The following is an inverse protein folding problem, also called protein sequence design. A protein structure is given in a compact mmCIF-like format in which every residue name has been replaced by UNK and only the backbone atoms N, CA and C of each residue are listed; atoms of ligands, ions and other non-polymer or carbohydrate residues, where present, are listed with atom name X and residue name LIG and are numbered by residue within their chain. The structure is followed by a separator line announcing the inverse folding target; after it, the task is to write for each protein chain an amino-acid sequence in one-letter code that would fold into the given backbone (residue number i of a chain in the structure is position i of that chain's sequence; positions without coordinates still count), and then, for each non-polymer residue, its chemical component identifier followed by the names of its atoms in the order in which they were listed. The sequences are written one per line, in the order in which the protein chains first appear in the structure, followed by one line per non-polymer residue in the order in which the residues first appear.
data_IF_519808734986
#
_entry.id   IF_519808734986
#
_cell.length_a   1.000
_cell.length_b   1.000
_cell.length_c   1.000
_cell.angle_alpha   90.00
_cell.angle_beta   90.00
_cell.angle_gamma   90.00
#
_symmetry.space_group_name_H-M   'P 1'
#
loop_
_entity.id
_entity.type
_entity.pdbx_description
1 polymer ?
#
# COMPACT_ATOMS: atom_id res chain seq x y z
N UNK A 1 3.21 9.58 -27.72
CA UNK A 1 1.82 8.72 -28.20
C UNK A 1 2.15 7.61 -27.31
N UNK A 2 1.28 6.98 -27.14
CA UNK A 2 0.62 6.07 -26.47
C UNK A 2 0.94 4.51 -27.06
N UNK A 3 1.84 3.67 -26.40
CA UNK A 3 2.64 2.98 -26.95
C UNK A 3 1.41 1.70 -27.30
N UNK A 4 0.22 1.75 -26.48
CA UNK A 4 -0.95 0.80 -26.48
C UNK A 4 -1.41 0.81 -27.58
N UNK A 5 -1.13 2.16 -28.73
CA UNK A 5 -2.33 2.27 -29.52
C UNK A 5 -1.72 1.34 -30.73
N UNK A 6 -2.55 0.49 -31.57
CA UNK A 6 -2.35 -0.36 -32.73
C UNK A 6 -1.91 0.38 -33.70
N UNK A 7 -0.98 0.17 -34.21
CA UNK A 7 -0.51 0.99 -35.86
C UNK A 7 -1.14 0.85 -37.18
N UNK A 8 -1.80 1.71 -37.16
CA UNK A 8 -2.93 2.14 -38.48
C UNK A 8 -2.24 2.15 -39.81
N UNK A 9 -1.07 1.87 -40.27
CA UNK A 9 -0.62 2.61 -41.10
C UNK A 9 -0.24 0.63 -41.63
N UNK A 10 0.44 0.82 -43.41
CA UNK A 10 0.19 -0.38 -44.02
C UNK A 10 1.79 -1.11 -42.94
N UNK A 11 1.80 -2.49 -42.86
CA UNK A 11 2.45 -3.24 -42.59
C UNK A 11 4.32 -2.95 -43.20
N UNK A 12 4.09 -3.16 -44.91
CA UNK A 12 5.15 -2.42 -45.74
C UNK A 12 5.74 -1.31 -44.71
N UNK A 13 5.51 -0.18 -44.16
CA UNK A 13 5.66 1.16 -44.04
C UNK A 13 5.82 1.24 -42.51
N UNK A 14 5.57 0.18 -41.71
CA UNK A 14 6.62 -0.04 -40.58
C UNK A 14 7.57 0.46 -39.99
N UNK A 15 8.20 1.42 -39.29
CA UNK A 15 9.43 2.05 -39.54
C UNK A 15 9.82 0.58 -38.49
N UNK A 16 10.86 -0.10 -39.25
CA UNK A 16 11.99 -0.91 -38.73
C UNK A 16 12.51 -0.45 -37.21
N UNK A 17 12.63 0.86 -37.31
CA UNK A 17 13.34 1.54 -36.10
C UNK A 17 12.64 1.34 -34.48
N UNK A 18 11.41 0.61 -34.85
CA UNK A 18 10.91 0.66 -33.68
C UNK A 18 10.88 -0.86 -33.19
N UNK A 19 11.63 -1.92 -33.67
CA UNK A 19 12.19 -3.49 -33.72
C UNK A 19 13.21 -2.66 -32.75
N UNK A 20 13.67 -3.00 -31.57
CA UNK A 20 15.07 -2.51 -30.81
C UNK A 20 16.46 -3.57 -31.14
N UNK A 21 15.80 -4.69 -31.96
CA UNK A 21 16.74 -5.92 -32.52
C UNK A 21 17.20 -5.89 -33.69
N UNK A 22 16.61 -4.55 -34.57
CA UNK A 22 16.81 -4.17 -35.61
C UNK A 22 17.82 -3.94 -36.07
N UNK A 23 18.73 -4.93 -37.00
CA UNK A 23 19.86 -4.37 -37.63
C UNK A 23 20.36 -4.33 -39.40
N UNK A 24 19.83 -4.14 -40.05
CA UNK A 24 19.61 -4.05 -41.53
C UNK A 24 21.01 -5.08 -41.95
N UNK A 25 20.22 -6.32 -42.14
CA UNK A 25 21.17 -7.19 -42.85
C UNK A 25 21.53 -8.30 -41.53
N UNK A 26 21.70 -8.06 -41.01
CA UNK A 26 21.63 -8.91 -39.81
C UNK A 26 19.96 -9.47 -38.79
N UNK A 27 20.65 -11.24 -38.63
CA UNK A 27 19.01 -11.25 -37.88
C UNK A 27 19.46 -10.45 -36.84
N UNK A 28 17.87 -11.30 -35.56
CA UNK A 28 18.08 -10.45 -34.67
C UNK A 28 18.55 -11.34 -33.73
N UNK A 29 19.30 -10.33 -32.78
CA UNK A 29 20.11 -11.61 -31.49
C UNK A 29 19.56 -11.07 -30.05
N UNK A 30 19.27 -11.88 -29.40
CA UNK A 30 18.36 -11.99 -27.62
C UNK A 30 19.48 -10.75 -27.40
N UNK A 31 21.08 -10.99 -26.97
CA UNK A 31 21.94 -10.60 -26.50
C UNK A 31 21.15 -8.66 -26.45
N UNK A 32 20.74 -8.17 -27.96
CA UNK A 32 20.15 -7.09 -27.65
C UNK A 32 19.21 -6.51 -27.56
N UNK A 33 18.60 -7.11 -27.07
CA UNK A 33 17.19 -7.74 -26.18
C UNK A 33 17.77 -7.63 -24.41
N UNK A 34 18.70 -8.27 -24.08
CA UNK A 34 19.31 -8.48 -22.91
C UNK A 34 19.61 -7.39 -22.18
N UNK A 35 20.03 -6.00 -22.89
CA UNK A 35 20.96 -4.96 -22.67
C UNK A 35 19.03 -3.98 -21.98
N UNK A 36 17.68 -4.44 -22.26
CA UNK A 36 16.78 -3.25 -22.02
C UNK A 36 16.70 -4.12 -21.12
N UNK A 37 16.47 -3.48 -19.64
CA UNK A 37 15.95 -3.92 -18.37
C UNK A 37 14.32 -3.52 -18.40
N UNK A 38 13.78 -4.56 -17.45
CA UNK A 38 12.07 -4.52 -17.44
C UNK A 38 11.61 -2.99 -17.42
N UNK A 39 12.36 -2.61 -16.52
CA UNK A 39 11.97 -1.22 -15.97
C UNK A 39 12.16 -0.09 -16.83
N UNK A 40 12.94 -0.09 -17.69
CA UNK A 40 13.45 0.67 -18.76
C UNK A 40 12.14 0.71 -19.71
N UNK A 41 11.42 -0.24 -19.46
CA UNK A 41 10.17 -0.46 -20.63
C UNK A 41 8.72 -0.38 -20.04
N UNK A 42 8.66 -0.52 -18.74
CA UNK A 42 7.70 -0.58 -18.14
C UNK A 42 5.91 0.59 -18.68
N UNK A 43 6.82 1.75 -18.70
CA UNK A 43 6.18 2.66 -19.20
C UNK A 43 5.18 2.61 -20.32
N UNK A 44 6.31 2.43 -21.71
CA UNK A 44 6.04 1.85 -23.10
C UNK A 44 4.82 1.11 -23.09
N UNK A 45 5.51 0.19 -21.88
CA UNK A 45 4.31 -1.58 -22.40
C UNK A 45 3.39 -1.55 -22.03
N UNK A 46 3.41 -0.93 -20.31
CA UNK A 46 2.34 -1.51 -19.61
C UNK A 46 1.47 0.06 -18.97
N UNK A 47 1.85 1.16 -19.79
CA UNK A 47 1.38 2.60 -19.88
C UNK A 47 1.64 3.45 -18.51
N UNK A 48 2.13 2.82 -17.53
CA UNK A 48 2.51 3.89 -16.95
C UNK A 48 3.52 3.71 -15.71
N UNK A 49 4.09 4.47 -15.04
CA UNK A 49 5.04 3.90 -13.86
C UNK A 49 4.94 3.30 -12.41
N UNK A 50 4.66 2.65 -12.82
CA UNK A 50 3.94 1.57 -11.76
C UNK A 50 5.07 1.71 -10.34
N UNK A 51 4.49 2.38 -9.06
CA UNK A 51 5.67 2.26 -8.14
C UNK A 51 5.00 2.73 -6.92
N UNK A 52 4.03 2.97 -7.02
CA UNK A 52 3.40 4.11 -5.62
C UNK A 52 3.49 3.93 -4.25
N UNK A 53 3.97 2.26 -4.09
CA UNK A 53 4.41 1.85 -2.40
C UNK A 53 6.06 1.85 -2.36
N UNK A 54 6.92 2.21 -3.69
CA UNK A 54 8.17 2.52 -3.64
C UNK A 54 9.23 3.44 -2.98
N UNK A 55 8.38 4.35 -2.64
CA UNK A 55 8.95 5.58 -2.23
C UNK A 55 8.16 7.24 -2.10
N UNK A 56 8.40 8.42 -1.39
CA UNK A 56 7.59 9.05 -0.71
C UNK A 56 7.54 10.55 -1.67
N UNK A 57 7.99 10.21 -2.86
CA UNK A 57 7.30 11.19 -3.94
C UNK A 57 6.26 11.58 -4.13
N UNK A 58 6.02 12.42 -5.03
CA UNK A 58 4.01 13.17 -4.87
C UNK A 58 3.21 12.04 -5.58
N UNK A 59 2.19 11.53 -4.64
CA UNK A 59 1.28 10.26 -4.74
C UNK A 59 0.32 10.77 -6.31
N UNK A 60 0.79 10.11 -7.98
CA UNK A 60 -0.07 10.57 -8.51
C UNK A 60 -1.66 10.03 -8.79
N UNK A 61 -1.78 8.81 -8.22
CA UNK A 61 -2.67 7.62 -8.26
C UNK A 61 -2.67 6.59 -7.49
N UNK A 62 -3.75 6.39 -6.72
CA UNK A 62 -4.37 5.25 -6.00
C UNK A 62 -5.30 4.45 -6.36
N UNK A 63 -5.67 3.00 -5.79
CA UNK A 63 -6.71 2.59 -5.98
C UNK A 63 -7.82 2.30 -4.52
N UNK A 64 -8.90 2.58 -4.52
CA UNK A 64 -9.89 2.17 -3.47
C UNK A 64 -10.74 1.58 -3.71
N UNK A 65 -11.27 0.37 -2.85
CA UNK A 65 -12.51 -0.45 -3.17
C UNK A 65 -14.28 0.19 -2.83
N UNK A 66 -15.03 0.33 -3.74
CA UNK A 66 -16.53 0.33 -3.32
C UNK A 66 -16.96 -0.58 -2.47
N UNK A 67 -17.17 0.07 -1.34
CA UNK A 67 -17.55 -0.41 -0.43
C UNK A 67 -19.02 -1.27 -1.00
N UNK A 68 -19.70 -2.52 -0.32
CA UNK A 68 -21.29 -2.99 -0.29
C UNK A 68 -21.41 -3.96 1.08
N UNK A 69 -22.76 -4.37 0.64
CA UNK A 69 -23.28 -4.98 1.92
C UNK A 69 -22.35 -6.30 2.42
N UNK A 70 -21.89 -6.48 1.97
CA UNK A 70 -20.82 -7.71 2.37
C UNK A 70 -19.34 -7.08 3.71
N UNK A 71 -19.26 -6.16 3.12
CA UNK A 71 -18.42 -5.18 4.20
C UNK A 71 -19.46 -5.35 5.82
N UNK A 72 -20.87 -5.94 6.12
CA UNK A 72 -21.18 -6.54 7.32
C UNK A 72 -20.42 -7.80 7.75
N UNK A 73 -20.28 -7.71 8.40
CA UNK A 73 -19.96 -9.30 9.13
C UNK A 73 -20.47 -9.77 9.36
N UNK A 74 -20.89 -11.26 8.69
CA UNK A 74 -22.00 -11.99 9.50
C UNK A 74 -21.55 -12.97 11.14
N UNK A 75 -20.42 -12.27 11.11
CA UNK A 75 -20.46 -13.28 12.72
C UNK A 75 -21.03 -12.15 13.87
N UNK A 76 -21.07 -10.83 13.87
CA UNK A 76 -21.32 -9.97 14.48
C UNK A 76 -22.94 -10.30 15.05
N UNK A 77 -23.54 -10.75 14.27
CA UNK A 77 -24.94 -11.20 15.09
C UNK A 77 -24.52 -12.80 15.83
N UNK A 78 -23.47 -13.03 15.65
CA UNK A 78 -23.28 -14.73 16.09
C UNK A 78 -22.60 -14.46 17.38
N UNK A 79 -21.24 -13.85 17.31
CA UNK A 79 -20.25 -13.85 17.94
C UNK A 79 -19.42 -12.07 18.56
N UNK A 80 -20.10 -11.24 19.31
CA UNK A 80 -19.32 -10.51 19.01
C UNK A 80 -17.93 -9.96 19.81
N UNK A 81 -17.85 -11.24 20.40
CA UNK A 81 -16.24 -11.37 20.99
C UNK A 81 -15.23 -11.88 19.99
N UNK A 82 -15.72 -11.63 18.94
CA UNK A 82 -14.76 -12.33 17.76
C UNK A 82 -13.52 -11.50 17.66
N UNK A 83 -12.62 -11.56 17.67
CA UNK A 83 -11.19 -10.80 17.77
C UNK A 83 -11.34 -9.71 16.51
N UNK A 84 -11.29 -10.28 15.31
CA UNK A 84 -10.82 -9.57 14.12
C UNK A 84 -12.54 -8.50 13.77
N UNK A 85 -13.75 -8.62 14.74
CA UNK A 85 -15.00 -8.13 14.60
C UNK A 85 -15.05 -6.51 15.22
N UNK A 86 -15.44 -5.14 15.14
CA UNK A 86 -14.95 -4.47 15.91
C UNK A 86 -16.93 -4.30 16.42
N UNK A 87 -16.25 -3.53 17.79
CA UNK A 87 -18.06 -3.50 18.59
C UNK A 87 -19.25 -3.30 17.95
N UNK A 88 -18.43 -2.22 16.75
CA UNK A 88 -19.32 -0.97 16.24
C UNK A 88 -19.89 -2.09 15.23
N UNK A 89 -21.37 -2.00 14.79
CA UNK A 89 -21.87 -2.33 14.05
C UNK A 89 -21.96 -1.65 11.99
N UNK A 90 -21.24 -1.57 11.42
CA UNK A 90 -21.25 -1.43 9.81
C UNK A 90 -22.77 -0.83 9.54
N UNK A 91 -22.58 0.65 9.68
CA UNK A 91 -23.29 1.49 8.76
C UNK A 91 -23.15 1.58 7.17
N UNK A 92 -23.39 0.93 5.98
CA UNK A 92 -23.06 0.62 4.69
C UNK A 92 -22.86 2.50 3.95
N UNK A 93 -24.40 2.91 4.34
CA UNK A 93 -24.62 3.98 3.51
C UNK A 93 -23.46 5.18 4.11
N UNK A 94 -23.41 5.35 5.44
CA UNK A 94 -22.63 6.03 5.76
C UNK A 94 -20.89 5.89 5.45
N UNK A 95 -20.81 4.36 5.57
CA UNK A 95 -19.36 4.01 4.88
C UNK A 95 -19.34 4.19 3.70
N UNK A 96 -20.30 4.04 2.78
CA UNK A 96 -20.13 4.61 1.15
C UNK A 96 -20.08 5.81 0.80
N UNK A 97 -20.71 7.09 1.96
CA UNK A 97 -20.60 8.11 1.72
C UNK A 97 -18.78 8.74 2.42
N UNK A 98 -18.51 8.15 3.08
CA UNK A 98 -17.24 8.62 3.57
C UNK A 98 -16.05 8.32 2.66
N UNK A 99 -16.20 6.68 2.56
CA UNK A 99 -15.29 6.68 1.01
C UNK A 99 -15.08 7.91 -0.12
N UNK A 100 -16.53 8.25 -0.67
CA UNK A 100 -16.59 9.31 -1.67
C UNK A 100 -15.85 10.79 -0.80
N UNK A 101 -16.58 10.94 0.13
CA UNK A 101 -15.79 12.33 0.51
C UNK A 101 -14.24 12.00 0.80
N UNK A 102 -13.49 10.94 1.10
CA UNK A 102 -12.33 10.74 1.19
C UNK A 102 -11.72 10.79 0.02
N UNK A 103 -12.16 10.54 -1.01
CA UNK A 103 -11.96 10.16 -2.65
C UNK A 103 -11.66 11.83 -3.47
N UNK A 104 -13.05 12.63 -3.12
CA UNK A 104 -12.95 13.53 -3.43
C UNK A 104 -11.55 14.56 -3.03
N UNK A 105 -11.43 14.59 -1.78
CA UNK A 105 -10.24 14.54 -0.96
C UNK A 105 -8.61 14.88 -1.63
N UNK A 106 -8.74 13.01 -2.02
CA UNK A 106 -7.36 12.71 -2.90
C UNK A 106 -8.13 13.28 -4.37
N UNK A 107 -8.35 13.39 -4.79
CA UNK A 107 -8.90 14.25 -6.46
C UNK A 107 -8.89 16.00 -6.34
N UNK A 108 -8.84 16.73 -5.01
CA UNK A 108 -8.77 17.86 -4.86
C UNK A 108 -7.11 18.09 -4.79
N UNK A 109 -6.51 17.34 -4.09
CA UNK A 109 -5.20 17.43 -4.28
C UNK A 109 -4.48 16.61 -5.61
N UNK A 110 -5.29 16.61 -6.69
CA UNK A 110 -4.48 16.08 -7.80
C UNK A 110 -4.40 14.53 -8.17
N UNK A 111 -4.54 13.72 -7.27
CA UNK A 111 -4.71 12.45 -7.02
C UNK A 111 -5.87 11.33 -8.07
N UNK A 112 -5.12 11.24 -8.89
CA UNK A 112 -6.43 10.57 -9.22
C UNK A 112 -6.61 8.77 -8.60
N UNK A 113 -7.87 8.67 -8.45
CA UNK A 113 -8.70 8.05 -7.72
C UNK A 113 -9.32 6.55 -8.84
N UNK A 114 -8.90 5.22 -8.82
CA UNK A 114 -9.26 4.03 -9.55
C UNK A 114 -10.22 3.54 -8.35
N UNK A 115 -11.35 3.10 -8.61
CA UNK A 115 -12.03 2.27 -8.21
C UNK A 115 -12.00 0.89 -8.56
N UNK A 116 -11.95 -0.11 -7.78
CA UNK A 116 -11.82 -1.38 -7.51
C UNK A 116 -13.37 -1.82 -7.18
N UNK A 117 -14.12 -2.52 -8.29
CA UNK A 117 -15.37 -2.74 -8.28
C UNK A 117 -14.98 -4.14 -7.01
N UNK A 118 -15.63 -4.08 -6.06
CA UNK A 118 -16.36 -4.98 -4.84
C UNK A 118 -16.44 -6.34 -5.66
N UNK A 119 -15.23 -7.97 -5.37
CA UNK A 119 -15.68 -9.16 -6.11
C UNK A 119 -17.15 -9.50 -6.03
N UNK A 120 -18.21 -9.96 -6.10
CA UNK A 120 -19.68 -10.65 -6.28
C UNK A 120 -19.09 -11.99 -5.93
N UNK A 121 -17.95 -12.73 -5.60
CA UNK A 121 -17.76 -14.21 -5.10
C UNK A 121 -17.28 -13.62 -3.74
N UNK A 122 -17.89 -15.20 -2.37
CA UNK A 122 -17.20 -15.14 -1.63
C UNK A 122 -16.04 -15.52 -1.46
N UNK A 123 -15.22 -15.68 -0.56
CA UNK A 123 -14.04 -16.07 -0.30
C UNK A 123 -13.52 -17.58 -0.10
N UNK A 124 -12.98 -18.36 -0.38
CA UNK A 124 -12.66 -19.68 -0.49
C UNK A 124 -13.47 -20.29 1.07
N UNK A 125 -13.67 -19.37 2.20
CA UNK A 125 -13.73 -19.63 3.30
C UNK A 125 -15.16 -19.15 4.34
N UNK A 126 -15.87 -18.33 3.22
CA UNK A 126 -16.57 -17.58 3.73
C UNK A 126 -16.70 -16.14 3.00
N UNK A 127 -17.70 -15.29 3.70
CA UNK A 127 -17.74 -13.90 2.88
C UNK A 127 -16.56 -12.73 3.39
N UNK A 128 -16.01 -12.81 2.55
CA UNK A 128 -15.06 -11.73 2.64
C UNK A 128 -14.73 -10.24 2.66
N UNK A 129 -14.44 -9.51 3.90
CA UNK A 129 -14.08 -8.41 3.97
C UNK A 129 -13.02 -7.69 2.99
N UNK A 130 -13.39 -6.51 2.44
CA UNK A 130 -12.38 -6.21 1.09
C UNK A 130 -11.83 -4.88 1.11
N UNK A 131 -12.26 -4.41 2.16
CA UNK A 131 -11.90 -2.51 2.37
C UNK A 131 -10.59 -2.41 2.47
N UNK A 132 -9.83 -3.33 2.86
CA UNK A 132 -8.32 -3.00 3.32
C UNK A 132 -7.46 -3.35 2.13
N UNK A 133 -7.55 -2.17 1.01
CA UNK A 133 -7.04 -2.35 -0.27
C UNK A 133 -5.43 -2.32 0.40
N UNK A 134 -5.16 -0.97 0.98
CA UNK A 134 -3.61 -0.82 0.96
C UNK A 134 -2.93 -2.10 2.39
N UNK A 135 -3.60 -3.12 2.30
CA UNK A 135 -3.25 -3.97 3.50
C UNK A 135 -2.73 -5.21 2.64
N UNK A 136 -3.15 -5.29 1.41
CA UNK A 136 -3.57 -6.71 1.13
C UNK A 136 -1.92 -7.00 -0.32
N UNK A 137 -2.05 -5.91 -1.15
CA UNK A 137 -1.08 -5.71 -2.52
C UNK A 137 -0.18 -4.45 -2.43
N UNK A 138 1.39 -4.73 -2.61
CA UNK A 138 1.82 -3.64 -2.68
C UNK A 138 2.19 -3.65 -4.39
N UNK A 139 2.94 -2.33 -4.40
CA UNK A 139 3.10 -1.70 -5.53
C UNK A 139 4.23 -1.31 -6.02
N UNK A 140 5.45 -2.07 -5.95
CA UNK A 140 7.08 -1.17 -5.75
C UNK A 140 7.02 -0.72 -7.86
N UNK A 141 8.30 -0.24 -7.64
CA UNK A 141 8.76 0.07 -9.55
C UNK A 141 8.82 -1.25 -10.07
N UNK A 142 7.87 -1.41 -11.22
CA UNK A 142 7.72 -2.64 -12.28
C UNK A 142 6.18 -3.07 -12.07
N UNK A 143 5.73 -3.09 -10.62
CA UNK A 143 4.50 -3.47 -10.68
C UNK A 143 4.05 -4.24 -9.01
N UNK A 144 2.91 -5.03 -9.04
CA UNK A 144 2.58 -5.54 -7.71
C UNK A 144 3.14 -6.61 -7.44
N UNK A 145 2.96 -6.43 -6.17
CA UNK A 145 3.33 -7.60 -5.27
C UNK A 145 1.94 -8.36 -4.61
N UNK A 146 1.19 -9.32 -4.75
CA UNK A 146 0.00 -9.19 -3.96
C UNK A 146 -0.18 -10.39 -3.11
N UNK A 147 -0.38 -10.08 -1.87
CA UNK A 147 -0.16 -10.60 -0.82
C UNK A 147 -0.71 -12.23 -0.87
N UNK A 148 -0.74 -12.99 0.25
CA UNK A 148 -1.29 -14.31 0.96
C UNK A 148 -1.50 -13.61 2.44
N UNK A 149 -3.06 -14.15 2.44
CA UNK A 149 -3.32 -13.73 3.83
C UNK A 149 -3.19 -14.30 5.06
N UNK A 150 -3.25 -13.73 6.31
CA UNK A 150 -2.52 -14.66 7.15
C UNK A 150 -3.11 -14.76 8.97
N UNK A 151 -3.62 -13.73 9.14
CA UNK A 151 -4.48 -13.27 10.27
C UNK A 151 -6.10 -13.88 10.06
N UNK A 152 -6.90 -14.16 8.45
CA UNK A 152 -8.02 -14.92 8.73
C UNK A 152 -8.21 -15.48 8.10
N UNK A 153 -9.23 -16.82 7.63
CA UNK A 153 -9.30 -17.49 6.55
C UNK A 153 -10.30 -16.84 5.85
N UNK A 154 -11.16 -16.19 6.33
CA UNK A 154 -12.07 -15.49 5.59
C UNK A 154 -11.68 -14.81 4.70
N UNK A 155 -10.20 -13.93 4.75
CA UNK A 155 -9.72 -13.17 4.04
C UNK A 155 -9.04 -13.84 2.65
N UNK A 156 -8.89 -15.46 3.12
CA UNK A 156 -7.66 -16.16 1.75
C UNK A 156 -8.88 -15.82 0.43
N UNK A 157 -8.02 -15.98 -0.55
CA UNK A 157 -9.46 -15.62 -1.78
C UNK A 157 -8.92 -14.71 -2.40
N UNK A 158 -8.66 -13.54 -1.80
CA UNK A 158 -8.56 -11.96 -1.58
C UNK A 158 -7.38 -11.90 -3.36
N UNK A 159 -6.47 -12.61 -3.52
CA UNK A 159 -5.64 -12.01 -4.31
C UNK A 159 -5.95 -12.96 -5.47
N UNK A 160 -7.00 -13.24 -5.98
CA UNK A 160 -7.79 -13.61 -7.38
C UNK A 160 -7.84 -11.91 -7.44
N UNK A 161 -8.84 -11.36 -6.87
CA UNK A 161 -9.42 -10.63 -6.98
C UNK A 161 -8.48 -9.28 -7.57
N UNK A 162 -7.44 -9.07 -6.38
CA UNK A 162 -6.24 -8.22 -7.03
C UNK A 162 -5.62 -8.04 -8.37
N UNK A 163 -5.43 -10.17 -8.85
CA UNK A 163 -4.40 -10.37 -9.32
C UNK A 163 -5.77 -9.91 -10.63
N UNK A 164 -6.82 -10.09 -10.80
CA UNK A 164 -8.09 -9.18 -12.18
C UNK A 164 -8.34 -7.82 -11.59
N UNK A 165 -8.12 -6.87 -10.67
CA UNK A 165 -7.91 -5.65 -10.83
C UNK A 165 -6.23 -5.27 -11.82
N UNK A 166 -5.60 -5.59 -11.21
CA UNK A 166 -4.37 -5.25 -11.94
C UNK A 166 -4.13 -5.56 -13.15
N UNK A 167 -4.12 -6.70 -13.72
CA UNK A 167 -4.83 -6.89 -15.56
C UNK A 167 -5.72 -6.12 -15.85
N UNK A 168 -6.80 -5.74 -14.97
CA UNK A 168 -7.98 -4.56 -15.88
C UNK A 168 -6.72 -3.19 -16.34
N UNK A 169 -6.34 -3.03 -14.98
CA UNK A 169 -5.48 -1.43 -15.39
C UNK A 169 -4.20 -1.34 -16.24
N UNK A 170 -3.91 -2.55 -16.70
CA UNK A 170 -2.32 -2.95 -17.00
C UNK A 170 -1.38 -2.88 -16.05
N UNK A 171 -1.00 -3.33 -14.46
CA UNK A 171 -0.38 -2.83 -13.72
C UNK A 171 0.25 -4.51 -13.70
N UNK A 172 1.29 -4.62 -13.98
CA UNK A 172 1.96 -5.67 -14.30
C UNK A 172 2.33 -6.28 -12.45
N UNK A 173 1.82 -8.03 -12.42
CA UNK A 173 2.17 -8.60 -11.38
C UNK A 173 3.67 -8.98 -11.43
N UNK A 174 4.05 -8.76 -10.20
CA UNK A 174 5.70 -9.39 -10.15
C UNK A 174 5.68 -10.34 -9.63
N UNK A 175 4.86 -10.77 -8.71
CA UNK A 175 4.54 -11.98 -7.73
C UNK A 175 3.55 -12.01 -6.98
N UNK A 176 3.11 -13.26 -6.92
CA UNK A 176 1.81 -13.37 -6.10
C UNK A 176 2.37 -14.67 -4.60
N UNK A 177 2.08 -13.82 -3.50
CA UNK A 177 2.98 -14.82 -2.44
C UNK A 177 2.33 -16.53 -2.30
N UNK A 178 3.14 -17.30 -2.51
CA UNK A 178 2.27 -19.19 -2.85
C UNK A 178 3.21 -19.83 -1.69
N UNK A 179 2.95 -21.01 -2.10
CA UNK A 179 3.89 -22.18 -1.41
C UNK A 179 3.16 -22.10 0.02
N UNK A 180 4.28 -22.17 1.08
CA UNK A 180 3.79 -22.03 2.76
C UNK A 180 3.82 -20.48 2.63
N UNK A 181 4.41 -19.74 2.10
CA UNK A 181 4.57 -18.16 1.92
C UNK A 181 3.15 -17.56 2.98
N UNK A 182 3.27 -16.72 3.82
CA UNK A 182 2.30 -15.88 4.04
C UNK A 182 3.32 -14.38 4.06
N UNK A 183 2.74 -13.10 3.87
CA UNK A 183 3.02 -12.00 4.05
C UNK A 183 1.77 -10.85 3.39
N UNK A 184 1.23 -10.10 4.64
CA UNK A 184 0.40 -9.25 3.74
C UNK A 184 1.63 -8.03 3.48
N UNK A 185 1.56 -8.10 2.17
CA UNK A 185 2.61 -6.96 1.85
C UNK A 185 2.41 -5.26 1.90
N UNK A 186 1.44 -5.34 1.64
CA UNK A 186 0.13 -3.60 1.50
C UNK A 186 0.68 -3.06 2.83
N UNK A 187 1.06 -3.57 3.68
CA UNK A 187 1.94 -2.50 5.11
C UNK A 187 3.21 -2.49 5.14
N UNK A 188 3.79 -2.71 4.51
CA UNK A 188 5.22 -2.01 4.27
C UNK A 188 5.01 -0.94 3.82
N UNK A 189 6.03 -0.61 5.07
CA UNK A 189 6.33 1.75 4.39
C UNK A 189 7.40 1.78 3.90
N UNK A 190 7.20 2.97 2.77
CA UNK A 190 8.38 3.58 1.97
C UNK A 190 9.11 4.26 3.01
N UNK A 191 10.20 4.61 3.63
CA UNK A 191 10.69 5.63 3.88
C UNK A 191 11.13 6.47 3.44
N UNK A 192 11.94 6.35 2.56
CA UNK A 192 12.33 7.24 0.81
C UNK A 192 12.35 6.47 -0.40
N UNK A 193 13.07 6.67 -1.20
CA UNK A 193 13.13 5.99 -2.74
C UNK A 193 14.05 5.22 -2.44
N UNK A 194 13.52 3.72 -2.74
CA UNK A 194 14.02 2.90 -2.85
C UNK A 194 14.49 1.73 -1.62
N UNK A 195 14.25 2.98 -0.65
CA UNK A 195 14.26 2.03 1.13
C UNK A 195 12.69 2.37 1.78
N UNK A 196 12.20 0.75 1.53
CA UNK A 196 10.62 0.44 2.40
C UNK A 196 11.10 -0.74 3.19
N UNK A 197 10.52 -0.22 4.71
CA UNK A 197 10.27 -0.79 6.01
C UNK A 197 9.62 -1.92 6.19
N UNK A 198 9.91 -3.19 6.05
CA UNK A 198 9.09 -4.02 6.31
C UNK A 198 8.76 -4.95 7.54
N UNK A 199 7.71 -5.85 7.54
CA UNK A 199 7.56 -6.05 8.94
C UNK A 199 7.54 -7.43 8.93
N UNK A 200 8.06 -8.12 9.90
CA UNK A 200 7.20 -9.69 10.78
C UNK A 200 6.33 -9.51 11.78
N UNK A 201 5.71 -10.20 11.16
CA UNK A 201 4.32 -10.56 12.50
C UNK A 201 3.37 -11.63 12.48
N UNK A 202 2.34 -12.20 13.49
CA UNK A 202 1.29 -13.16 12.73
C UNK A 202 0.53 -13.04 10.95
N UNK A 203 1.27 -11.48 10.78
CA UNK A 203 0.94 -11.44 9.31
C UNK A 203 1.70 -11.96 7.81
N UNK A 204 3.02 -12.30 8.91
CA UNK A 204 4.14 -12.91 7.32
C UNK A 204 4.56 -13.74 8.79
N UNK A 205 5.68 -14.45 6.75
CA UNK A 205 6.32 -15.90 7.60
C UNK A 205 7.69 -15.80 6.98
N UNK A 206 8.23 -16.59 7.56
CA UNK A 206 9.86 -16.22 7.07
C UNK A 206 9.86 -16.49 5.15
N UNK A 207 9.13 -17.61 4.63
CA UNK A 207 8.72 -18.09 3.35
C UNK A 207 8.19 -16.75 2.51
N UNK A 208 7.40 -16.05 3.35
CA UNK A 208 6.44 -14.87 2.40
C UNK A 208 7.78 -13.63 2.79
N UNK A 209 8.52 -13.47 3.26
CA UNK A 209 9.50 -12.51 3.65
C UNK A 209 10.55 -12.61 2.26
N UNK A 210 10.70 -13.67 2.28
CA UNK A 210 11.92 -14.38 1.22
C UNK A 210 11.56 -14.33 -0.04
N UNK A 211 10.08 -14.43 0.00
CA UNK A 211 9.79 -14.20 -1.91
C UNK A 211 9.15 -12.26 -1.97
N UNK A 212 9.15 -12.23 -0.83
CA UNK A 212 8.80 -10.06 -1.17
C UNK A 212 10.58 -9.74 -1.39
N UNK A 213 11.46 -10.38 -0.78
CA UNK A 213 13.11 -9.98 -0.66
C UNK A 213 13.61 -10.17 -2.16
N UNK A 214 13.53 -11.71 -2.62
CA UNK A 214 12.98 -11.59 -4.28
C UNK A 214 13.17 -10.80 -5.09
N UNK A 215 11.83 -10.39 -4.77
CA UNK A 215 11.11 -8.85 -5.71
C UNK A 215 12.17 -7.62 -5.74
N UNK A 216 12.30 -7.22 -4.86
CA UNK A 216 12.86 -6.22 -4.31
C UNK A 216 14.02 -6.04 -4.85
N UNK A 217 14.50 -7.26 -4.62
CA UNK A 217 16.27 -6.94 -5.11
C UNK A 217 15.77 -6.28 -6.81
N UNK A 218 14.83 -7.16 -7.53
CA UNK A 218 14.94 -6.98 -9.20
C UNK A 218 14.61 -5.75 -9.18
N UNK A 219 13.66 -5.03 -8.04
CA UNK A 219 12.94 -4.01 -8.85
C UNK A 219 13.25 -2.56 -7.89
N UNK A 220 14.82 -2.55 -7.56
CA UNK A 220 15.94 -1.64 -6.81
C UNK A 220 16.21 -1.15 -5.93
N UNK A 221 15.25 -1.88 -5.07
CA UNK A 221 14.92 -1.95 -3.54
C UNK A 221 16.12 -1.91 -2.47
N UNK A 222 16.82 -0.84 -2.38
CA UNK A 222 18.47 -0.88 -2.20
C UNK A 222 18.36 -1.40 -0.80
N UNK A 223 16.98 -0.81 0.10
CA UNK A 223 17.09 -1.27 1.53
C UNK A 223 15.51 -1.40 1.79
N UNK A 224 15.59 -2.43 3.25
CA UNK A 224 14.51 -3.22 3.43
C UNK A 224 14.92 -3.31 5.02
N UNK A 225 14.68 -2.39 5.78
CA UNK A 225 14.94 -2.71 7.49
C UNK A 225 13.55 -3.55 7.57
N UNK A 226 13.82 -4.24 8.32
CA UNK A 226 12.37 -5.62 9.46
C UNK A 226 12.32 -4.79 10.94
N UNK A 227 11.24 -4.19 11.16
CA UNK A 227 10.60 -4.60 12.16
C UNK A 227 9.84 -5.67 12.65
N UNK A 228 10.21 -5.97 13.93
CA UNK A 228 9.45 -7.20 14.70
C UNK A 228 8.04 -6.77 14.98
N UNK A 229 6.59 -7.30 15.40
CA UNK A 229 5.88 -7.35 15.81
C UNK A 229 6.02 -7.69 17.37
N UNK A 230 5.91 -7.05 18.36
CA UNK A 230 5.81 -7.32 19.82
C UNK A 230 4.97 -7.09 20.18
N UNK A 231 3.70 -7.31 19.42
CA UNK A 231 2.15 -7.24 20.04
C UNK A 231 1.93 -8.50 20.68
N UNK A 232 1.56 -8.25 22.19
CA UNK A 232 0.81 -8.51 23.48
C UNK A 232 -0.50 -9.15 22.86
N UNK A 233 -1.02 -10.45 22.39
CA UNK A 233 -2.34 -10.88 22.14
C UNK A 233 -3.14 -10.53 23.24
N UNK A 234 -2.96 -10.66 24.37
CA UNK A 234 -3.85 -10.77 25.54
C UNK A 234 -4.11 -8.80 25.59
N UNK A 235 -3.80 -8.01 25.00
CA UNK A 235 -4.69 -6.70 25.20
C UNK A 235 -5.52 -6.13 23.75
N UNK A 236 -6.26 -7.55 24.04
CA UNK A 236 -7.74 -6.88 22.93
C UNK A 236 -8.24 -5.72 22.79
N UNK A 237 -8.17 -5.31 24.07
CA UNK A 237 -8.96 -4.03 24.14
C UNK A 237 -7.93 -2.76 23.55
N UNK A 238 -6.53 -2.86 23.77
CA UNK A 238 -5.94 -2.18 23.47
C UNK A 238 -5.92 -2.05 21.87
N UNK A 239 -6.28 -3.44 21.08
CA UNK A 239 -6.22 -3.23 19.69
C UNK A 239 -4.25 -3.58 19.28
N UNK A 240 -4.00 -4.58 19.76
CA UNK A 240 -2.54 -5.59 19.19
C UNK A 240 -2.00 -4.83 17.59
N UNK A 241 -1.74 -4.33 17.33
CA UNK A 241 -0.82 -3.99 16.20
C UNK A 241 -0.04 -4.99 15.29
N UNK A 242 -0.91 -5.80 14.16
CA UNK A 242 -0.14 -6.59 13.51
C UNK A 242 0.77 -5.95 12.65
N UNK A 243 0.66 -4.97 12.04
CA UNK A 243 1.27 -4.28 11.27
C UNK A 243 1.71 -2.90 11.56
N UNK A 244 2.93 -2.80 10.96
CA UNK A 244 3.72 -1.49 11.37
C UNK A 244 3.42 0.44 10.91
N UNK A 245 2.48 0.11 9.60
CA UNK A 245 1.89 1.24 9.37
C UNK A 245 0.97 1.48 10.45
N UNK A 246 0.21 0.80 11.51
CA UNK A 246 -0.43 1.52 12.54
C UNK A 246 0.21 2.72 13.57
N UNK A 247 1.80 1.78 13.39
CA UNK A 247 2.47 2.83 14.37
C UNK A 247 3.49 3.52 13.67
N UNK A 248 3.63 3.81 12.67
CA UNK A 248 4.79 4.38 11.76
C UNK A 248 4.33 5.13 10.47
N UNK A 249 4.35 6.52 10.36
CA UNK A 249 3.63 7.03 9.09
C UNK A 249 4.97 7.98 8.82
N UNK A 250 4.97 8.04 7.23
CA UNK A 250 5.97 8.76 7.62
C UNK A 250 5.35 10.41 6.73
N UNK A 251 5.82 11.09 6.63
CA UNK A 251 5.53 12.53 6.78
C UNK A 251 6.33 13.37 5.77
N UNK A 252 7.76 13.21 6.04
CA UNK A 252 8.40 14.32 5.00
C UNK A 252 9.91 13.61 4.76
N UNK A 253 10.68 13.83 4.21
CA UNK A 253 12.13 13.61 4.35
C UNK A 253 12.56 13.54 5.90
N UNK A 254 13.00 12.46 5.88
CA UNK A 254 13.70 12.02 7.55
C UNK A 254 12.77 12.95 8.77
N UNK A 255 11.46 12.90 8.07
CA UNK A 255 10.04 12.93 9.50
C UNK A 255 9.41 11.61 9.50
N UNK A 256 9.37 10.82 10.66
CA UNK A 256 8.53 10.03 10.67
C UNK A 256 7.46 10.12 12.46
N UNK A 257 6.18 10.03 12.40
CA UNK A 257 5.21 9.46 13.17
C UNK A 257 5.13 8.59 13.40
N UNK A 258 5.51 8.40 14.87
CA UNK A 258 6.20 7.09 15.60
C UNK A 258 4.72 6.91 16.78
N UNK A 259 3.86 5.59 17.38
CA UNK A 259 3.67 5.39 18.28
C UNK A 259 4.80 4.59 19.09
N UNK A 260 5.70 4.82 19.86
CA UNK A 260 6.92 3.99 20.01
C UNK A 260 6.42 2.97 21.45
N UNK A 261 4.82 2.93 21.56
CA UNK A 261 4.52 1.42 22.29
C UNK A 261 4.53 0.41 21.78
N UNK A 262 4.45 0.35 20.57
CA UNK A 262 4.52 -1.21 19.91
C UNK A 262 5.64 -0.81 18.92
N UNK A 263 6.60 -0.35 18.47
CA UNK A 263 7.62 0.05 17.66
C UNK A 263 8.81 -0.87 18.28
N UNK A 264 9.34 -1.91 17.00
CA UNK A 264 10.98 -2.50 17.84
C UNK A 264 12.00 -1.38 18.01
N UNK A 265 12.23 -1.29 19.25
CA UNK A 265 13.40 -0.49 19.27
C UNK A 265 14.73 -0.76 18.08
N UNK A 266 15.06 -1.69 18.24
CA UNK A 266 15.75 -1.65 16.63
C UNK A 266 15.94 -0.99 15.37
N UNK A 267 14.07 -0.95 15.22
CA UNK A 267 13.83 0.57 14.20
C UNK A 267 13.47 1.60 14.46
N UNK A 268 13.38 1.86 16.28
CA UNK A 268 13.59 3.21 16.89
C UNK A 268 14.79 3.53 16.31
N UNK A 269 15.96 2.96 17.00
CA UNK A 269 17.57 3.59 16.98
C UNK A 269 17.62 3.23 15.25
N UNK A 270 17.04 2.56 14.27
CA UNK A 270 17.63 2.42 12.76
C UNK A 270 17.69 3.95 12.49
N UNK A 271 16.04 4.62 13.07
CA UNK A 271 15.87 6.27 12.70
C UNK A 271 16.68 6.71 13.27
N UNK A 272 16.94 6.87 14.80
CA UNK A 272 17.70 7.84 15.28
C UNK A 272 18.97 8.31 14.47
N UNK A 273 19.82 6.61 14.28
CA UNK A 273 21.25 6.49 13.89
C UNK A 273 21.66 7.09 12.41
N UNK A 274 20.42 7.43 11.83
CA UNK A 274 19.97 8.00 10.45
C UNK A 274 19.13 9.18 10.92
N UNK A 275 19.72 9.80 11.68
CA UNK A 275 19.06 11.51 12.18
C UNK A 275 17.70 11.58 11.40
N UNK A 276 16.83 10.59 11.74
CA UNK A 276 14.94 11.02 11.42
C UNK A 276 14.91 12.12 12.44
N UNK A 277 13.84 13.45 12.35
CA UNK A 277 13.32 13.48 13.31
C UNK A 277 11.97 12.44 13.53
N UNK A 278 11.90 11.86 14.95
CA UNK A 278 10.54 11.30 15.35
C UNK A 278 9.62 12.14 16.20
N UNK A 279 8.27 11.94 15.27
CA UNK A 279 7.28 13.06 16.06
C UNK A 279 6.35 12.08 16.75
N UNK A 280 6.42 11.99 18.36
CA UNK A 280 6.11 10.77 19.01
C UNK A 280 4.36 11.04 18.97
N UNK A 281 3.21 9.84 19.06
CA UNK A 281 2.08 9.76 19.08
C UNK A 281 1.72 9.66 20.32
N UNK A 282 0.90 10.30 21.12
CA UNK A 282 0.20 10.03 22.36
C UNK A 282 -0.26 8.73 22.47
N UNK A 283 -0.31 8.51 23.76
CA UNK A 283 -0.70 6.77 23.70
C UNK A 283 -2.51 6.95 23.70
N UNK A 284 -3.10 7.93 24.20
CA UNK A 284 -4.63 8.35 23.89
C UNK A 284 -5.06 8.31 22.34
N UNK A 285 -4.20 9.42 21.91
CA UNK A 285 -4.82 9.43 20.31
C UNK A 285 -4.67 8.36 19.84
N UNK A 286 -3.31 7.59 19.88
CA UNK A 286 -3.05 6.03 18.91
C UNK A 286 -3.73 5.48 18.84
N UNK A 287 -4.90 4.66 20.53
CA UNK A 287 -6.32 4.18 20.12
C UNK A 287 -7.10 4.75 19.89
N UNK A 288 -7.35 5.86 19.69
CA UNK A 288 -8.54 6.50 18.83
C UNK A 288 -8.53 6.74 17.53
N UNK A 289 -7.54 7.23 16.85
CA UNK A 289 -7.52 7.93 16.15
C UNK A 289 -6.52 7.52 15.24
N UNK A 290 -5.53 6.56 15.53
CA UNK A 290 -4.35 5.65 14.65
C UNK A 290 -3.76 6.71 13.63
N UNK A 291 -3.27 7.97 14.07
CA UNK A 291 -2.29 8.84 13.26
C UNK A 291 -1.27 8.67 13.26
N UNK A 292 -0.90 7.86 13.13
CA UNK A 292 0.36 7.30 12.22
C UNK A 292 -0.20 6.25 11.08
N UNK A 293 -1.35 5.94 10.83
CA UNK A 293 -1.92 5.30 9.83
C UNK A 293 -2.42 6.84 8.86
N UNK A 294 -1.52 7.45 8.33
CA UNK A 294 -2.00 8.47 7.29
C UNK A 294 -1.37 8.28 5.90
N UNK A 295 -2.02 9.07 5.02
CA UNK A 295 -1.76 9.01 3.81
C UNK A 295 -0.35 9.90 3.12
N UNK A 296 0.51 9.61 2.97
CA UNK A 296 1.94 10.56 2.59
C UNK A 296 1.50 11.33 1.35
N UNK A 297 1.43 12.48 1.09
CA UNK A 297 0.52 13.26 -0.56
C UNK A 297 1.77 13.55 -1.30
N UNK A 298 2.88 14.29 -0.98
CA UNK A 298 4.34 14.54 -0.62
C UNK A 298 5.08 15.10 0.12
N UNK A 299 6.25 14.75 0.20
CA UNK A 299 7.43 15.03 1.36
C UNK A 299 7.02 16.69 2.03
N UNK A 300 6.18 16.41 3.09
CA UNK A 300 5.87 17.83 3.84
C UNK A 300 4.35 17.84 3.83
N UNK A 301 3.64 17.06 3.11
CA UNK A 301 1.78 16.99 2.96
C UNK A 301 1.35 16.00 3.34
N UNK A 302 0.35 15.93 4.08
CA UNK A 302 -0.20 14.66 4.50
C UNK A 302 -1.76 14.58 4.94
N UNK A 303 -2.42 13.54 4.82
CA UNK A 303 -4.04 13.39 5.16
C UNK A 303 -3.58 12.66 6.77
N UNK A 304 -4.16 13.51 7.50
CA UNK A 304 -4.65 12.43 8.86
C UNK A 304 -5.79 12.14 9.43
N UNK A 305 -6.29 11.51 10.42
CA UNK A 305 -7.16 11.56 10.79
C UNK A 305 -7.87 12.75 11.69
N UNK A 306 -8.71 13.75 11.70
CA UNK A 306 -9.34 14.20 12.90
C UNK A 306 -9.77 14.06 13.75
N UNK A 307 -8.65 14.72 15.21
CA UNK A 307 -9.25 14.29 16.33
C UNK A 307 -8.04 14.11 16.81
N UNK A 308 -6.57 13.59 16.34
CA UNK A 308 -5.42 13.81 16.58
C UNK A 308 -4.96 14.92 17.23
N UNK A 309 -5.20 15.63 17.75
CA UNK A 309 -4.98 17.07 17.83
C UNK A 309 -3.59 17.07 18.31
N UNK A 310 -2.90 16.31 18.98
CA UNK A 310 -1.63 16.57 19.79
C UNK A 310 -0.52 16.39 18.62
N UNK A 311 -1.01 15.47 17.95
CA UNK A 311 -0.61 14.65 17.06
C UNK A 311 -0.34 15.64 15.93
N UNK A 312 -1.22 16.47 15.54
CA UNK A 312 -1.52 17.15 14.52
C UNK A 312 -0.43 18.51 14.73
N UNK A 313 -0.87 18.69 15.60
CA UNK A 313 -0.23 20.15 16.29
C UNK A 313 1.57 19.88 16.09
N UNK A 314 2.14 18.61 16.82
CA UNK A 314 3.42 18.04 16.37
C UNK A 314 4.01 18.37 15.23
N UNK A 315 2.89 17.68 14.35
CA UNK A 315 3.36 17.32 12.59
C UNK A 315 2.91 18.92 12.18
N UNK A 316 2.37 19.52 12.20
CA UNK A 316 2.62 20.94 11.79
C UNK A 316 3.94 21.79 12.27
N UNK A 317 4.30 21.55 13.73
CA UNK A 317 5.52 22.28 14.31
C UNK A 317 6.43 21.93 13.54
N UNK A 318 6.44 20.80 13.14
CA UNK A 318 7.68 20.27 12.40
C UNK A 318 7.71 20.74 10.58
N UNK A 319 6.97 21.23 10.49
CA UNK A 319 6.73 22.19 9.08
C UNK A 319 5.71 21.14 8.17
N UNK A 320 5.07 20.13 8.28
CA UNK A 320 4.26 19.62 7.70
C UNK A 320 3.09 20.30 7.65
N UNK A 321 2.82 20.08 6.22
CA UNK A 321 0.93 20.46 6.03
C UNK A 321 0.15 19.11 6.41
N UNK A 322 -0.68 19.11 7.45
CA UNK A 322 -1.83 18.50 7.19
C UNK A 322 -3.13 18.80 6.75
N UNK A 323 -3.75 18.12 6.08
CA UNK A 323 -4.87 17.75 5.43
C UNK A 323 -6.14 16.85 7.27
N UNK A 324 -6.95 17.34 7.74
CA UNK A 324 -7.43 16.64 8.31
C UNK A 324 -8.75 15.59 7.88
N UNK A 325 -8.96 14.82 8.05
CA UNK A 325 -9.79 13.89 7.12
C UNK A 325 -11.07 13.17 8.49
N UNK A 326 -12.05 13.36 8.28
CA UNK A 326 -12.82 12.56 9.25
C UNK A 326 -13.02 11.59 9.21
N UNK A 327 -12.38 10.42 9.81
CA UNK A 327 -12.66 8.92 9.97
C UNK A 327 -13.76 8.38 10.01
N UNK A 328 -14.32 8.82 10.87
CA UNK A 328 -15.51 7.80 11.93
C UNK A 328 -16.07 7.32 10.83
N UNK A 329 -16.49 7.43 9.55
CA UNK A 329 -17.17 7.00 8.95
C UNK A 329 -15.92 5.20 8.30
N UNK A 330 -14.88 5.56 8.10
CA UNK A 330 -14.23 4.70 7.16
C UNK A 330 -13.54 4.17 8.52
N UNK A 331 -13.41 4.30 10.06
CA UNK A 331 -13.20 3.65 10.72
C UNK A 331 -14.24 2.35 11.16
N UNK A 332 -15.01 2.65 10.99
CA UNK A 332 -16.66 1.63 11.50
C UNK A 332 -16.03 0.57 10.57
N UNK A 333 -15.71 0.67 9.14
CA UNK A 333 -15.30 -0.35 8.65
C UNK A 333 -13.99 -1.27 8.84
N UNK A 334 -12.74 -0.19 9.01
CA UNK A 334 -11.42 -0.29 8.88
C UNK A 334 -10.55 0.13 9.97
N UNK A 335 -9.18 -0.25 9.96
CA UNK A 335 -8.37 0.53 10.95
C UNK A 335 -7.66 1.86 10.64
N UNK A 336 -7.97 2.32 9.40
CA UNK A 336 -7.15 3.52 9.29
C UNK A 336 -7.07 3.95 8.11
N UNK A 337 -7.09 5.21 7.43
CA UNK A 337 -7.17 5.63 6.11
C UNK A 337 -5.45 5.05 5.26
N UNK A 338 -4.84 4.71 5.25
CA UNK A 338 -3.84 4.02 5.11
C UNK A 338 -4.66 2.81 4.72
N UNK A 339 -4.85 2.48 5.25
CA UNK A 339 -5.23 0.34 5.16
C UNK A 339 -6.43 0.65 3.95
N UNK A 340 -6.92 1.40 3.84
CA UNK A 340 -8.28 1.40 2.81
C UNK A 340 -7.68 1.85 1.12
N UNK A 341 -6.18 2.65 1.31
CA UNK A 341 -5.60 3.02 0.04
C UNK A 341 -4.11 2.42 -0.30
N UNK A 342 -4.12 2.22 -1.82
CA UNK A 342 -3.64 1.29 -2.67
C UNK A 342 -2.69 2.61 -3.14
N UNK A 343 -1.52 3.29 -3.05
CA UNK A 343 -0.84 3.70 -4.14
C UNK A 343 -0.28 2.90 -4.95
N UNK A 344 -0.78 3.57 -6.44
CA UNK A 344 -0.47 2.81 -7.55
C UNK A 344 0.51 3.85 -8.19
N UNK A 345 0.66 4.96 -8.26
CA UNK A 345 1.74 5.58 -9.26
C UNK A 345 2.39 7.35 -8.17
N UNK A 346 3.36 7.31 -7.90
CA UNK A 346 4.06 7.84 -7.38
C UNK A 346 5.13 8.97 -8.52
N UNK A 347 5.26 9.88 -8.12
CA UNK A 347 6.84 10.95 -8.79
C UNK A 347 7.91 10.04 -8.10
N UNK A 348 9.24 9.77 -8.75
CA UNK A 348 10.29 9.50 -8.08
C UNK A 348 10.53 10.67 -6.91
N UNK A 349 11.07 9.65 -5.67
CA UNK A 349 10.97 10.89 -4.27
C UNK A 349 12.27 11.07 -4.18
N UNK A 350 12.75 11.05 -2.97
CA UNK A 350 14.32 11.61 -2.28
C UNK A 350 14.55 10.09 -1.48
N UNK A 351 15.60 9.81 -1.81
CA UNK A 351 16.89 8.78 -1.15
C UNK A 351 16.97 9.43 -0.20
N UNK A 352 17.64 8.42 0.42
CA UNK A 352 18.47 8.30 2.30
C UNK A 352 19.76 9.29 2.12
N UNK A 353 20.89 9.36 1.06
CA UNK A 353 21.76 9.59 0.48
C UNK A 353 22.09 11.27 0.45
#
# INVERSE_FOLDING_TARGET
MDPRKQYEGHLKDYPLTNYPDYEPGHPPRSERLEKIGFLDEVEKIWGSRWGGSGGIGRLREVALIKPTEHEVDPLWEKDRNFFLLRRVRVDIDRLKQAFEDYAQVLESLGVRVRWMEAPQSWGAYGPMRKLFMGAFPLVIKGGAIVSRQGQASFMRGVEVNFTKFFASINCPILHTIHGHGICEVGVFVPIAEDVIMGFKSCASNDDGLEQVLSVFKRSEVKEMPVAHSTTIIDDFEAGGEFHVDMVLGVVDIRKVVVYPGYLDYNIYRWFKDREFQIIEVPKDEHHKFYPANLVLIEPGKVIMAKGATETIRRVRAAGVEVIELDTTGLMAGTNGIRCVTLPLVRDPGPGLD
#
